data_IF_046374297587
#
_entry.id   IF_046374297587
#
_cell.length_a   1.000
_cell.length_b   1.000
_cell.length_c   1.000
_cell.angle_alpha   90.00
_cell.angle_beta   90.00
_cell.angle_gamma   90.00
#
_symmetry.space_group_name_H-M   'P 1'
#
loop_
_entity.id
_entity.type
_entity.pdbx_description
1 polymer ?
#
# COMPACT_ATOMS: atom_id res chain seq x y z
N UNK A 1 -17.25 17.84 5.53
CA UNK A 1 -17.62 16.30 5.65
C UNK A 1 -19.19 15.84 6.67
N UNK A 2 -19.71 15.40 6.04
CA UNK A 2 -21.08 15.02 6.88
C UNK A 2 -20.67 14.60 8.32
N UNK A 3 -21.25 14.73 9.78
CA UNK A 3 -21.08 14.15 10.62
C UNK A 3 -21.51 13.27 11.13
N UNK A 4 -20.72 11.94 11.67
CA UNK A 4 -21.25 10.32 12.45
C UNK A 4 -22.94 10.25 12.08
N UNK A 5 -23.67 11.34 11.77
CA UNK A 5 -24.95 11.56 12.01
C UNK A 5 -25.95 10.27 10.97
N UNK A 6 -26.02 9.25 11.46
CA UNK A 6 -26.78 7.71 10.83
C UNK A 6 -26.07 6.61 10.75
N UNK A 7 -25.28 6.26 11.57
CA UNK A 7 -24.54 4.72 11.91
C UNK A 7 -25.53 4.25 12.49
N UNK A 8 -26.52 2.67 11.90
CA UNK A 8 -27.41 1.99 13.05
C UNK A 8 -26.25 1.81 14.35
N UNK A 9 -27.05 1.70 15.29
CA UNK A 9 -26.62 1.70 17.06
C UNK A 9 -25.02 0.86 17.26
N UNK A 10 -25.30 -0.71 16.34
CA UNK A 10 -24.85 -2.17 16.16
C UNK A 10 -23.31 -1.11 15.75
N UNK A 11 -23.74 -0.57 14.63
CA UNK A 11 -22.28 -0.43 14.02
C UNK A 11 -21.48 0.29 14.93
N UNK A 12 -21.87 1.40 15.79
CA UNK A 12 -21.55 2.45 16.60
C UNK A 12 -20.61 2.04 18.03
N UNK A 13 -21.41 1.03 17.97
CA UNK A 13 -20.40 0.16 19.11
C UNK A 13 -19.53 -0.92 18.43
N UNK A 14 -19.64 -1.11 17.73
CA UNK A 14 -18.80 -2.21 16.90
C UNK A 14 -17.22 -1.18 16.33
N UNK A 15 -17.88 -0.43 16.52
CA UNK A 15 -17.23 0.71 15.89
C UNK A 15 -16.24 1.00 17.25
N UNK A 16 -16.70 1.64 18.09
CA UNK A 16 -15.77 2.08 19.54
C UNK A 16 -15.00 0.56 19.88
N UNK A 17 -15.38 -0.32 20.22
CA UNK A 17 -14.71 -1.50 20.41
C UNK A 17 -13.66 -1.55 19.66
N UNK A 18 -13.35 -1.84 18.16
CA UNK A 18 -12.34 -1.53 17.40
C UNK A 18 -11.13 -0.59 17.69
N UNK A 19 -12.22 0.92 18.02
CA UNK A 19 -11.21 2.09 18.63
C UNK A 19 -10.68 1.82 19.65
N UNK A 20 -11.36 1.12 20.72
CA UNK A 20 -10.70 0.67 21.98
C UNK A 20 -9.22 -0.05 21.63
N UNK A 21 -9.71 -1.24 21.03
CA UNK A 21 -8.95 -2.78 20.81
C UNK A 21 -7.59 -1.95 20.00
N UNK A 22 -7.96 -1.04 18.96
CA UNK A 22 -6.71 0.17 18.23
C UNK A 22 -5.75 0.70 19.24
N UNK A 23 -6.67 1.53 20.10
CA UNK A 23 -5.86 1.82 21.18
C UNK A 23 -5.17 1.76 22.06
N UNK A 24 -5.21 -0.14 22.58
CA UNK A 24 -4.94 -0.49 23.62
C UNK A 24 -3.66 -1.00 22.49
N UNK A 25 -3.68 -1.35 21.72
CA UNK A 25 -2.41 -2.24 21.20
C UNK A 25 -1.66 -0.83 20.73
N UNK A 26 -1.79 0.05 19.88
CA UNK A 26 -1.13 0.99 20.34
C UNK A 26 -0.04 1.76 21.33
N UNK A 27 -0.89 2.09 22.69
CA UNK A 27 -0.03 2.23 23.56
C UNK A 27 0.69 1.21 24.05
N UNK A 28 0.57 -0.30 24.03
CA UNK A 28 1.56 -1.85 24.18
C UNK A 28 2.28 -1.36 22.80
N UNK A 29 2.64 -1.05 22.06
CA UNK A 29 3.82 -0.83 20.99
C UNK A 29 4.20 0.46 21.05
N UNK A 30 3.71 1.18 22.25
CA UNK A 30 4.48 2.79 22.37
C UNK A 30 4.12 3.85 21.06
N UNK A 31 3.30 3.79 20.42
CA UNK A 31 2.49 4.67 19.33
C UNK A 31 1.67 5.63 19.82
N UNK A 32 2.03 6.77 19.26
CA UNK A 32 0.77 8.02 19.99
C UNK A 32 0.47 8.35 18.44
N UNK A 33 -1.06 8.18 18.08
CA UNK A 33 -1.31 8.85 17.47
C UNK A 33 -2.12 10.40 17.73
N UNK A 34 -1.92 11.62 16.55
CA UNK A 34 -2.55 12.97 16.46
C UNK A 34 -3.63 12.79 17.39
N UNK A 35 -4.08 13.75 18.54
CA UNK A 35 -4.90 13.87 19.15
C UNK A 35 -5.89 15.18 18.66
N UNK A 36 -6.24 14.40 17.41
CA UNK A 36 -7.08 15.41 16.31
C UNK A 36 -8.40 14.74 16.21
N UNK A 37 -9.12 15.56 17.34
CA UNK A 37 -11.20 15.19 17.42
C UNK A 37 -11.23 14.66 15.43
N UNK A 38 -11.22 15.82 14.76
CA UNK A 38 -11.79 15.85 13.75
C UNK A 38 -11.50 13.99 12.82
N UNK A 39 -9.64 13.72 12.77
CA UNK A 39 -9.27 13.08 12.74
C UNK A 39 -9.77 11.21 13.04
N UNK A 40 -10.10 11.54 14.65
CA UNK A 40 -10.69 10.10 15.51
C UNK A 40 -11.77 10.10 14.48
N UNK A 41 -12.74 10.81 14.69
CA UNK A 41 -14.18 10.62 13.79
C UNK A 41 -14.37 9.79 12.66
N UNK A 42 -13.41 10.54 11.63
CA UNK A 42 -13.33 9.64 10.50
C UNK A 42 -12.38 8.47 10.96
N UNK A 43 -11.48 8.11 11.57
CA UNK A 43 -10.84 6.67 12.10
C UNK A 43 -12.06 5.76 12.15
N UNK A 44 -12.67 6.33 13.34
CA UNK A 44 -14.50 5.64 13.63
C UNK A 44 -14.60 5.34 12.55
N UNK A 45 -15.44 6.10 11.51
CA UNK A 45 -16.32 5.84 10.93
C UNK A 45 -15.58 4.67 9.97
N UNK A 46 -14.33 4.97 9.30
CA UNK A 46 -13.81 4.12 8.66
C UNK A 46 -13.41 2.56 9.29
N UNK A 47 -13.39 2.45 10.49
CA UNK A 47 -12.93 1.26 11.19
C UNK A 47 -15.21 0.72 11.15
N UNK A 48 -15.82 1.78 11.55
CA UNK A 48 -17.39 1.16 11.44
C UNK A 48 -17.39 0.30 9.80
N UNK A 49 -17.10 0.87 8.94
CA UNK A 49 -17.13 -0.01 7.38
C UNK A 49 -16.18 -0.72 7.28
N UNK A 50 -15.10 -1.14 7.81
CA UNK A 50 -13.79 -1.79 7.40
C UNK A 50 -13.19 -3.14 8.47
N UNK A 51 -13.52 -4.54 8.78
CA UNK A 51 -12.73 -4.68 9.48
C UNK A 51 -11.34 -5.29 9.33
N UNK A 52 -10.81 -5.66 8.04
CA UNK A 52 -9.88 -5.51 7.10
C UNK A 52 -9.26 -4.65 7.65
N UNK A 53 -9.27 -2.85 7.44
CA UNK A 53 -8.77 -1.88 7.59
C UNK A 53 -8.59 -1.48 9.89
N UNK A 54 -9.86 -2.25 10.09
CA UNK A 54 -9.47 -2.04 11.68
C UNK A 54 -8.83 -3.31 12.45
N UNK A 55 -8.72 -4.39 11.86
CA UNK A 55 -7.78 -5.46 12.31
C UNK A 55 -6.35 -5.11 12.04
N UNK A 56 -5.95 -4.59 10.69
CA UNK A 56 -4.82 -4.12 9.79
C UNK A 56 -3.71 -2.85 11.11
N UNK A 57 -5.02 -2.06 10.99
CA UNK A 57 -4.47 -1.47 11.83
C UNK A 57 -4.50 -1.61 13.87
N UNK A 58 -4.84 -2.54 13.71
CA UNK A 58 -4.53 -3.10 15.34
C UNK A 58 -3.40 -3.95 15.27
N UNK A 59 -3.49 -4.62 14.44
CA UNK A 59 -2.07 -5.59 14.50
C UNK A 59 -0.89 -4.70 13.97
N UNK A 60 -0.81 -3.90 13.50
CA UNK A 60 0.71 -3.21 13.30
C UNK A 60 -0.01 -1.44 13.46
N UNK A 61 -0.09 -0.97 14.68
CA UNK A 61 -0.17 0.57 15.01
C UNK A 61 0.54 1.62 14.15
N UNK A 62 1.91 1.24 14.22
CA UNK A 62 2.98 1.92 13.13
C UNK A 62 2.80 2.23 11.66
N UNK A 63 2.05 1.21 11.57
CA UNK A 63 2.01 1.45 10.12
C UNK A 63 0.37 2.80 9.79
N UNK A 64 -0.29 2.91 10.35
CA UNK A 64 -1.19 3.47 10.60
C UNK A 64 -0.75 5.59 10.87
N UNK A 65 0.06 5.25 12.23
CA UNK A 65 1.18 6.28 12.29
C UNK A 65 1.74 6.47 11.55
N UNK A 66 2.72 6.13 10.56
CA UNK A 66 3.27 6.27 9.47
C UNK A 66 2.33 6.92 8.43
N UNK A 67 1.03 6.91 8.15
CA UNK A 67 0.46 6.92 7.47
C UNK A 67 0.01 8.46 7.62
N UNK A 68 -0.73 8.80 8.88
CA UNK A 68 -0.70 9.81 9.25
C UNK A 68 0.49 11.05 9.43
N UNK A 69 1.10 10.70 9.66
CA UNK A 69 2.44 11.73 9.87
C UNK A 69 3.09 12.11 8.34
N UNK A 70 2.76 10.71 7.50
CA UNK A 70 3.38 11.09 6.15
C UNK A 70 2.45 11.97 5.39
N UNK A 71 1.39 12.13 5.66
CA UNK A 71 -0.01 12.61 5.38
C UNK A 71 -0.24 12.35 3.18
N UNK A 72 0.24 10.64 3.74
CA UNK A 72 -0.54 10.10 2.57
C UNK A 72 -1.57 9.99 2.45
N UNK A 73 -2.17 10.03 3.80
CA UNK A 73 -4.06 9.77 3.86
C UNK A 73 -5.52 11.18 3.23
N UNK A 74 -4.43 11.73 2.93
CA UNK A 74 -4.66 13.06 2.40
C UNK A 74 -4.46 13.83 0.83
N UNK A 75 -3.90 12.68 0.52
CA UNK A 75 -3.34 13.54 -1.05
C UNK A 75 -3.57 12.18 -2.17
N UNK A 76 -3.72 12.62 -3.45
CA UNK A 76 -3.53 11.67 -4.24
C UNK A 76 -2.07 11.85 -4.85
N UNK A 77 -1.53 10.51 -4.72
CA UNK A 77 0.06 10.56 -5.39
C UNK A 77 -0.19 10.96 -6.83
N UNK A 78 1.73 11.24 -7.17
CA UNK A 78 1.37 11.91 -8.39
C UNK A 78 2.12 10.81 -9.26
N UNK A 79 1.90 10.94 -10.74
CA UNK A 79 2.29 9.65 -11.80
C UNK A 79 3.91 9.48 -10.81
N UNK A 80 3.88 7.70 -11.53
CA UNK A 80 4.84 7.12 -10.65
C UNK A 80 5.64 7.02 -9.72
N UNK A 81 4.63 7.34 -8.34
CA UNK A 81 4.76 7.26 -7.10
C UNK A 81 5.01 6.20 -6.40
N UNK A 82 3.94 5.52 -6.68
CA UNK A 82 4.30 4.05 -5.92
C UNK A 82 5.69 2.91 -6.63
N UNK A 83 5.69 3.73 -7.86
CA UNK A 83 6.91 2.95 -8.26
C UNK A 83 8.29 3.37 -7.51
N UNK A 84 8.38 4.89 -7.73
CA UNK A 84 9.79 4.93 -6.84
C UNK A 84 9.20 4.69 -5.17
N UNK A 85 8.45 5.06 -4.57
CA UNK A 85 7.87 4.73 -2.41
C UNK A 85 8.59 3.06 -2.96
N UNK A 86 8.34 2.30 -3.91
CA UNK A 86 8.49 0.48 -3.82
C UNK A 86 9.87 0.61 -3.94
N UNK A 87 10.67 1.00 -4.99
CA UNK A 87 11.54 0.58 -5.23
C UNK A 87 12.92 1.58 -4.13
N UNK A 88 12.45 2.85 -3.42
CA UNK A 88 13.41 2.94 -1.94
C UNK A 88 13.16 1.89 -1.23
N UNK A 89 12.08 1.10 -1.20
CA UNK A 89 11.98 -0.02 -0.15
C UNK A 89 11.87 -1.30 -0.18
N UNK A 90 12.83 -1.04 -1.76
CA UNK A 90 13.89 -2.35 -2.13
C UNK A 90 15.30 -1.78 -2.52
N UNK A 91 15.56 -0.32 -2.11
CA UNK A 91 16.95 -0.23 -2.53
C UNK A 91 17.83 -0.74 -1.38
N UNK A 92 17.63 -1.39 -0.45
CA UNK A 92 18.77 -2.65 0.54
C UNK A 92 19.34 -3.66 -0.56
N UNK A 93 20.86 -3.68 -0.17
CA UNK A 93 21.40 -5.05 -0.53
C UNK A 93 20.45 -6.25 -0.78
N UNK A 94 20.17 -6.63 -2.17
CA UNK A 94 19.65 -8.03 -2.10
C UNK A 94 20.92 -9.11 -2.34
N UNK A 95 21.00 -10.08 -1.57
CA UNK A 95 21.37 -11.26 -1.53
C UNK A 95 21.05 -11.63 -3.40
N UNK A 96 21.72 -12.72 -3.44
CA UNK A 96 21.15 -13.66 -4.95
C UNK A 96 20.27 -14.68 -3.92
N UNK A 97 19.46 -14.83 -4.41
CA UNK A 97 18.29 -15.58 -4.00
C UNK A 97 17.24 -15.24 -2.57
N UNK A 98 17.48 -14.30 -1.95
CA UNK A 98 16.33 -13.39 -0.73
C UNK A 98 15.18 -13.70 -1.34
N UNK A 99 14.39 -14.04 -2.48
CA UNK A 99 12.70 -14.27 -2.63
C UNK A 99 11.84 -13.96 -1.45
N UNK A 100 12.13 -14.62 -0.31
CA UNK A 100 11.64 -14.69 1.13
C UNK A 100 11.40 -12.90 1.23
N UNK A 101 12.41 -12.31 1.30
CA UNK A 101 12.46 -10.75 1.67
C UNK A 101 11.99 -9.82 0.87
N UNK A 102 12.06 -10.41 -0.69
CA UNK A 102 11.83 -9.51 -1.67
C UNK A 102 9.87 -9.50 -1.52
N UNK A 103 9.41 -11.19 -1.51
CA UNK A 103 7.98 -11.18 -0.86
C UNK A 103 7.56 -10.46 0.44
N UNK A 104 8.22 -10.46 1.50
CA UNK A 104 8.13 -9.89 2.50
C UNK A 104 8.00 -8.05 2.52
N UNK A 105 8.86 -7.53 1.59
CA UNK A 105 8.80 -6.13 1.46
C UNK A 105 7.94 -5.94 0.66
N UNK A 106 7.36 -6.65 -0.57
CA UNK A 106 6.15 -6.65 -1.92
C UNK A 106 4.74 -6.67 -0.47
N UNK A 107 4.31 -7.67 0.39
CA UNK A 107 3.60 -8.26 0.91
C UNK A 107 3.10 -6.68 1.68
N UNK A 108 3.91 -6.18 2.69
CA UNK A 108 4.40 -4.58 3.29
C UNK A 108 3.78 -3.86 2.85
N UNK A 109 4.59 -3.70 1.79
CA UNK A 109 4.15 -2.12 1.22
C UNK A 109 2.91 -2.31 0.34
N UNK A 110 2.16 -3.98 -0.27
CA UNK A 110 1.24 -3.25 -0.79
C UNK A 110 -0.42 -3.56 0.63
N UNK A 111 -0.02 -4.25 1.59
CA UNK A 111 -1.03 -3.84 2.75
C UNK A 111 -1.22 -2.59 3.00
N UNK A 112 0.14 -2.00 3.07
CA UNK A 112 -0.01 -0.21 3.16
C UNK A 112 -0.73 0.61 2.56
N UNK A 113 -0.41 0.30 1.35
CA UNK A 113 -1.26 1.08 0.30
C UNK A 113 -2.33 0.63 -0.05
N UNK A 114 -2.74 -0.66 0.20
CA UNK A 114 -4.17 -1.01 -0.14
C UNK A 114 -4.94 -0.32 1.33
N UNK A 115 -4.54 -0.28 2.21
CA UNK A 115 -4.74 0.24 3.70
C UNK A 115 -5.13 1.95 2.81
N UNK A 116 -4.18 2.83 2.74
CA UNK A 116 -4.77 3.93 1.95
C UNK A 116 -5.62 4.43 1.57
N UNK A 117 -5.57 3.66 -0.03
CA UNK A 117 -6.76 3.29 -1.01
C UNK A 117 -8.39 2.92 0.18
N UNK A 118 -8.23 2.26 -0.03
CA UNK A 118 -9.55 1.47 0.98
C UNK A 118 -9.90 2.89 2.15
N UNK A 119 -9.19 3.10 2.70
CA UNK A 119 -9.40 4.58 3.92
C UNK A 119 -9.73 5.58 3.35
N UNK A 120 -9.06 6.08 2.04
CA UNK A 120 -9.66 7.61 1.14
C UNK A 120 -11.18 6.98 0.30
N UNK A 121 -11.22 6.22 -0.04
CA UNK A 121 -12.14 5.49 -0.76
C UNK A 121 -13.38 5.78 0.85
N UNK A 122 -13.80 5.12 1.58
CA UNK A 122 -14.26 5.32 3.12
C UNK A 122 -14.67 6.32 4.08
N UNK A 123 -13.41 7.29 3.92
CA UNK A 123 -13.63 8.59 3.88
C UNK A 123 -13.79 9.65 3.12
N UNK A 124 -14.40 9.44 2.13
CA UNK A 124 -14.80 9.93 1.09
C UNK A 124 -13.75 11.04 0.67
N UNK A 125 -12.60 10.54 0.90
CA UNK A 125 -11.17 11.78 0.28
C UNK A 125 -10.74 11.23 -1.03
N UNK A 126 -11.28 10.27 -2.06
CA UNK A 126 -10.89 9.80 -3.36
C UNK A 126 -12.65 9.75 -3.98
N UNK A 127 -12.96 9.95 -5.31
CA UNK A 127 -13.91 9.10 -5.81
C UNK A 127 -13.30 8.00 -6.86
N UNK A 128 -14.41 7.17 -7.33
CA UNK A 128 -14.23 5.87 -7.61
C UNK A 128 -13.12 6.09 -8.62
N UNK A 129 -12.88 7.02 -9.49
CA UNK A 129 -11.84 7.13 -11.31
C UNK A 129 -10.41 7.22 -10.23
N UNK A 130 -10.41 7.72 -8.88
CA UNK A 130 -8.89 7.92 -7.83
C UNK A 130 -8.87 6.37 -7.14
N UNK A 131 -9.83 6.26 -6.60
CA UNK A 131 -9.23 4.53 -6.24
C UNK A 131 -8.99 3.44 -7.70
N UNK A 132 -9.42 3.57 -8.56
CA UNK A 132 -9.53 2.70 -9.53
C UNK A 132 -8.01 2.68 -9.93
N UNK A 133 -7.36 3.97 -9.87
CA UNK A 133 -6.14 4.82 -10.66
C UNK A 133 -5.09 4.66 -9.92
N UNK A 134 -5.64 4.35 -8.14
CA UNK A 134 -5.01 4.15 -7.61
C UNK A 134 -4.44 2.78 -7.04
N UNK A 135 -4.97 1.61 -7.24
CA UNK A 135 -5.29 0.03 -7.38
C UNK A 135 -4.29 -0.23 -8.61
N UNK A 136 -4.57 0.43 -9.97
CA UNK A 136 -3.94 0.25 -10.78
C UNK A 136 -2.35 0.27 -10.74
N UNK A 137 -1.97 1.75 -10.34
CA UNK A 137 -1.04 1.76 -10.12
C UNK A 137 -0.05 1.42 -9.33
N UNK A 138 -0.27 0.54 -8.54
CA UNK A 138 -0.22 0.15 -6.65
C UNK A 138 -0.32 -1.49 -7.66
N UNK A 139 -0.65 -2.03 -8.39
CA UNK A 139 -0.44 -3.31 -9.15
C UNK A 139 0.72 -3.12 -10.08
N UNK A 140 0.93 -2.33 -11.11
CA UNK A 140 1.71 -2.23 -11.70
C UNK A 140 3.57 -1.67 -11.03
N UNK A 141 3.36 -1.02 -10.10
CA UNK A 141 4.54 -0.70 -9.48
C UNK A 141 4.80 -2.35 -8.73
N UNK A 142 4.14 -2.30 -8.13
CA UNK A 142 4.26 -4.15 -7.51
C UNK A 142 4.97 -4.69 -8.39
N UNK A 143 4.07 -5.15 -9.57
CA UNK A 143 4.64 -6.18 -11.33
C UNK A 143 6.27 -5.80 -11.18
N UNK A 144 6.49 -4.78 -11.36
CA UNK A 144 7.62 -4.05 -12.60
C UNK A 144 8.57 -4.67 -11.87
N UNK A 145 8.41 -3.71 -10.28
CA UNK A 145 9.86 -4.02 -8.97
C UNK A 145 10.10 -5.49 -8.82
N UNK A 146 9.08 -6.44 -9.01
CA UNK A 146 9.34 -7.47 -8.51
C UNK A 146 9.74 -7.90 -9.84
N UNK A 147 9.41 -7.34 -10.98
CA UNK A 147 9.91 -8.80 -12.25
C UNK A 147 11.24 -8.04 -12.85
N UNK A 148 11.75 -6.71 -12.30
CA UNK A 148 13.04 -6.43 -12.47
C UNK A 148 14.08 -7.21 -11.88
N UNK A 149 13.59 -6.98 -10.18
CA UNK A 149 14.42 -7.77 -9.47
C UNK A 149 15.07 -9.52 -9.62
N UNK A 150 13.39 -10.07 -9.72
CA UNK A 150 13.90 -11.72 -10.46
C UNK A 150 14.38 -11.86 -11.77
N UNK A 151 14.53 -11.07 -12.69
CA UNK A 151 15.09 -11.11 -14.00
C UNK A 151 16.74 -10.72 -13.64
N UNK A 152 16.79 -9.48 -13.37
CA UNK A 152 18.13 -9.43 -12.32
C UNK A 152 19.11 -10.67 -11.99
N UNK A 153 18.35 -11.34 -10.92
CA UNK A 153 18.54 -12.73 -10.41
C UNK A 153 19.08 -13.64 -11.25
N UNK A 154 18.02 -13.73 -12.16
CA UNK A 154 17.88 -15.13 -13.31
C UNK A 154 19.04 -14.59 -14.05
N UNK A 155 19.22 -13.50 -14.79
CA UNK A 155 20.60 -12.76 -15.26
C UNK A 155 22.10 -13.19 -14.81
N UNK A 156 22.40 -12.91 -13.74
CA UNK A 156 22.95 -13.35 -12.88
C UNK A 156 23.67 -14.93 -12.69
N UNK A 157 22.43 -15.60 -12.57
CA UNK A 157 22.83 -16.99 -12.47
C UNK A 157 22.73 -17.66 -13.75
N UNK A 158 21.95 -17.19 -14.26
CA UNK A 158 21.99 -17.85 -16.14
C UNK A 158 22.05 -17.56 -16.96
N UNK A 159 22.78 -16.31 -16.78
CA UNK A 159 22.53 -15.37 -18.34
C UNK A 159 21.95 -15.05 -18.61
N UNK A 160 22.04 -13.57 -19.76
CA UNK A 160 20.87 -13.34 -20.25
C UNK A 160 20.18 -14.26 -21.56
N UNK A 161 19.25 -13.97 -21.56
CA UNK A 161 18.25 -14.57 -22.24
C UNK A 161 18.71 -14.32 -23.61
N UNK A 162 18.31 -14.63 -24.39
CA UNK A 162 19.09 -14.75 -26.28
C UNK A 162 17.87 -15.08 -27.23
N UNK A 163 17.82 -14.18 -28.20
CA UNK A 163 16.78 -15.17 -29.02
C UNK A 163 17.75 -15.54 -30.11
N UNK A 164 16.94 -16.62 -30.88
CA UNK A 164 17.85 -17.52 -32.00
C UNK A 164 18.66 -16.81 -32.45
N UNK A 165 18.99 -15.62 -32.98
CA UNK A 165 19.57 -14.62 -33.57
C UNK A 165 20.67 -14.32 -32.72
N UNK A 166 20.68 -14.49 -31.22
CA UNK A 166 21.64 -14.25 -30.56
C UNK A 166 21.67 -12.97 -29.74
N UNK A 167 20.86 -12.26 -30.02
CA UNK A 167 20.29 -11.17 -29.79
C UNK A 167 19.52 -10.89 -28.26
N UNK A 168 19.78 -9.83 -27.21
CA UNK A 168 18.67 -10.27 -25.72
C UNK A 168 17.71 -9.99 -25.63
N UNK A 169 17.09 -10.94 -24.87
CA UNK A 169 15.25 -10.41 -25.06
C UNK A 169 15.47 -10.30 -23.52
N UNK A 170 14.58 -9.39 -23.11
CA UNK A 170 14.40 -8.59 -21.76
C UNK A 170 12.62 -9.40 -21.43
N UNK A 171 12.43 -9.82 -19.77
CA UNK A 171 10.87 -9.69 -19.93
C UNK A 171 10.22 -8.52 -19.53
N UNK A 172 9.27 -8.22 -20.17
CA UNK A 172 8.43 -7.41 -19.83
C UNK A 172 7.24 -7.63 -19.16
N UNK A 173 6.55 -6.97 -18.28
CA UNK A 173 4.91 -6.89 -18.36
C UNK A 173 4.34 -5.72 -19.45
N UNK A 174 3.42 -6.37 -20.24
CA UNK A 174 2.09 -5.57 -21.20
C UNK A 174 1.57 -4.99 -19.90
N UNK A 175 1.74 -3.56 -19.79
CA UNK A 175 0.69 -2.50 -19.06
C UNK A 175 0.23 -1.58 -20.50
N UNK A 176 -0.45 -1.59 -19.92
CA UNK A 176 -2.11 -1.19 -21.13
C UNK A 176 -1.98 0.67 -21.24
N UNK A 177 -0.51 0.73 -21.12
CA UNK A 177 0.01 2.38 -21.78
C UNK A 177 0.53 1.83 -23.59
N UNK A 178 -0.02 1.94 -24.74
CA UNK A 178 0.60 1.92 -25.67
C UNK A 178 1.91 2.58 -25.76
N UNK A 179 3.17 1.87 -25.90
CA UNK A 179 4.37 2.60 -25.85
C UNK A 179 4.48 3.60 -26.48
N UNK A 180 5.94 4.18 -25.37
CA UNK A 180 6.95 4.89 -26.09
C UNK A 180 8.32 5.26 -25.00
N UNK A 181 9.33 4.52 -25.17
CA UNK A 181 10.50 4.72 -25.38
C UNK A 181 11.19 3.24 -25.44
N UNK A 182 12.02 3.08 -26.77
CA UNK A 182 12.75 2.57 -27.00
C UNK A 182 13.78 2.14 -26.10
N UNK A 183 14.58 1.02 -26.26
CA UNK A 183 15.67 0.25 -25.66
C UNK A 183 16.05 0.13 -24.08
#
# INVERSE_FOLDING_TARGET
MKPIIDLPQEMMEDSESKWYAFCSAAKDSNISLRDDSEFIEVLKRVFAFSDFIARSCTHNPAMLADLVQSGDLHGQYPPDHYNHKLKKSLSGSFGLEEEAKLSSILRRFRLREMIRIAWRDLAGWADLSQTMADLSALAEACINQALSLLYEWACRKYGIPAGYDGSPQHLGVPGGHESSTLW
#
